data_IF_874492508683
#
_entry.id   IF_874492508683
#
_cell.length_a   1.000
_cell.length_b   1.000
_cell.length_c   1.000
_cell.angle_alpha   90.00
_cell.angle_beta   90.00
_cell.angle_gamma   90.00
#
_symmetry.space_group_name_H-M   'P 1'
#
loop_
_entity.id
_entity.type
_entity.pdbx_description
1 polymer ?
2 non-polymer ?
3 water ?
#
# COMPACT_ATOMS: atom_id res chain seq x y z
N UNK A 1 -22.84 -5.01 28.17
CA UNK A 1 -21.87 -3.95 28.72
C UNK A 1 -21.86 -2.58 28.07
N UNK A 2 -21.62 -1.50 28.82
CA UNK A 2 -21.66 -0.15 28.21
C UNK A 2 -20.85 0.89 28.98
N UNK A 3 -19.90 1.55 28.35
CA UNK A 3 -19.07 2.53 29.09
C UNK A 3 -19.12 3.91 28.46
N UNK A 4 -19.70 3.83 27.24
CA UNK A 4 -19.87 4.89 26.22
C UNK A 4 -19.33 4.30 24.89
N UNK A 5 -18.87 3.05 25.03
CA UNK A 5 -18.26 2.24 24.00
C UNK A 5 -19.07 0.92 23.80
N UNK A 6 -18.95 -0.12 24.66
CA UNK A 6 -19.69 -1.43 24.52
C UNK A 6 -18.83 -2.78 24.53
N UNK A 7 -19.21 -3.84 25.27
CA UNK A 7 -18.50 -5.18 25.35
C UNK A 7 -19.48 -6.42 25.50
N UNK A 8 -19.19 -7.58 24.96
CA UNK A 8 -20.23 -8.63 25.05
C UNK A 8 -20.09 -10.00 25.83
N UNK A 9 -20.57 -10.11 27.10
CA UNK A 9 -20.58 -11.34 28.03
C UNK A 9 -20.09 -11.03 29.51
N UNK A 10 -20.20 -12.06 30.39
CA UNK A 10 -19.85 -12.11 31.85
C UNK A 10 -18.39 -11.93 32.25
N UNK A 11 -17.72 -13.09 32.48
CA UNK A 11 -16.28 -13.17 32.89
C UNK A 11 -15.21 -13.09 31.70
N UNK A 12 -15.32 -14.04 30.77
CA UNK A 12 -14.46 -14.17 29.61
C UNK A 12 -15.09 -15.09 28.49
N UNK A 13 -14.29 -15.86 27.76
CA UNK A 13 -14.89 -16.62 26.68
C UNK A 13 -14.65 -15.91 25.33
N UNK A 14 -15.67 -15.80 24.48
CA UNK A 14 -15.48 -15.19 23.18
C UNK A 14 -16.38 -13.99 22.96
N UNK A 15 -15.89 -12.77 23.17
CA UNK A 15 -16.74 -11.59 22.98
C UNK A 15 -16.37 -10.48 21.96
N UNK A 16 -17.29 -9.53 21.71
CA UNK A 16 -17.09 -8.44 20.73
C UNK A 16 -17.05 -7.04 21.35
N UNK A 17 -16.06 -6.22 21.03
CA UNK A 17 -16.05 -4.86 21.59
C UNK A 17 -16.44 -3.89 20.46
N UNK A 18 -16.98 -2.72 20.77
CA UNK A 18 -17.34 -1.73 19.71
C UNK A 18 -16.92 -0.38 20.34
N UNK A 19 -16.24 0.47 19.54
CA UNK A 19 -15.71 1.76 20.02
C UNK A 19 -16.71 2.92 19.87
N UNK A 20 -16.40 4.08 20.49
CA UNK A 20 -17.26 5.27 20.37
C UNK A 20 -17.52 5.54 18.86
N UNK A 21 -16.75 4.85 17.98
CA UNK A 21 -16.89 5.05 16.54
C UNK A 21 -17.38 3.96 15.55
N UNK A 22 -18.10 2.93 15.97
CA UNK A 22 -18.56 2.00 14.94
C UNK A 22 -17.72 0.77 14.64
N UNK A 23 -16.42 0.89 14.83
CA UNK A 23 -15.55 -0.26 14.61
C UNK A 23 -15.59 -1.34 15.71
N UNK A 24 -15.80 -2.59 15.26
CA UNK A 24 -15.88 -3.82 16.06
C UNK A 24 -14.46 -4.38 16.36
N UNK A 25 -14.38 -5.49 17.11
CA UNK A 25 -13.12 -6.20 17.49
C UNK A 25 -13.61 -7.44 18.08
N UNK A 26 -13.41 -8.54 17.41
CA UNK A 26 -13.87 -9.81 17.92
C UNK A 26 -12.70 -10.49 18.59
N UNK A 27 -12.74 -10.66 19.91
CA UNK A 27 -11.67 -11.38 20.58
C UNK A 27 -12.08 -12.63 21.32
N UNK A 28 -11.12 -13.47 21.71
CA UNK A 28 -11.43 -14.60 22.58
C UNK A 28 -10.69 -14.16 23.85
N UNK A 29 -11.42 -14.25 24.96
CA UNK A 29 -10.97 -13.80 26.29
C UNK A 29 -10.66 -14.91 27.35
N UNK A 30 -9.66 -14.65 28.18
CA UNK A 30 -9.36 -15.61 29.24
C UNK A 30 -9.05 -14.81 30.50
N UNK A 31 -10.08 -14.74 31.35
CA UNK A 31 -9.99 -14.01 32.61
C UNK A 31 -10.07 -12.51 32.31
N UNK A 32 -10.86 -12.15 31.31
CA UNK A 32 -10.93 -10.73 30.94
C UNK A 32 -9.73 -10.14 30.16
N UNK A 33 -8.68 -10.90 29.92
CA UNK A 33 -7.59 -10.37 29.15
C UNK A 33 -7.84 -11.10 27.83
N UNK A 34 -7.30 -10.59 26.71
CA UNK A 34 -7.47 -11.26 25.41
C UNK A 34 -6.37 -12.35 25.25
N UNK A 35 -6.83 -13.54 24.91
CA UNK A 35 -6.01 -14.72 24.78
C UNK A 35 -6.72 -15.61 23.78
N UNK A 36 -6.11 -15.70 22.58
CA UNK A 36 -6.66 -16.48 21.48
C UNK A 36 -7.01 -15.58 20.29
N UNK A 37 -7.69 -16.18 19.32
CA UNK A 37 -8.16 -15.61 18.06
C UNK A 37 -8.91 -14.30 18.14
N UNK A 38 -8.40 -13.32 17.40
CA UNK A 38 -9.06 -12.04 17.31
C UNK A 38 -9.08 -11.58 15.83
N UNK A 39 -10.03 -10.71 15.50
CA UNK A 39 -10.19 -10.15 14.18
C UNK A 39 -10.76 -8.83 14.49
N UNK A 40 -10.21 -7.74 14.00
CA UNK A 40 -10.84 -6.45 14.25
C UNK A 40 -11.30 -5.87 12.92
N UNK A 41 -12.41 -5.15 12.93
CA UNK A 41 -12.90 -4.56 11.68
C UNK A 41 -12.93 -3.08 11.74
N UNK A 42 -13.04 -2.51 10.54
CA UNK A 42 -13.14 -1.06 10.33
C UNK A 42 -14.57 -0.51 10.62
N UNK A 43 -14.65 0.74 11.04
CA UNK A 43 -15.94 1.36 11.27
C UNK A 43 -16.82 1.07 10.05
N UNK A 44 -16.21 0.58 8.95
CA UNK A 44 -16.93 0.34 7.70
C UNK A 44 -17.10 -1.03 7.18
N UNK A 45 -16.89 -2.02 8.06
CA UNK A 45 -17.02 -3.45 7.69
C UNK A 45 -15.71 -4.03 7.17
N UNK A 46 -14.66 -3.21 7.22
CA UNK A 46 -13.35 -3.65 6.74
C UNK A 46 -12.37 -4.32 7.75
N UNK A 47 -12.01 -5.59 7.47
CA UNK A 47 -11.05 -6.39 8.25
C UNK A 47 -9.76 -5.64 8.26
N UNK A 48 -9.27 -5.22 9.42
CA UNK A 48 -8.03 -4.53 9.43
C UNK A 48 -6.96 -5.26 10.25
N UNK A 49 -7.34 -6.38 10.87
CA UNK A 49 -6.49 -7.22 11.71
C UNK A 49 -7.09 -8.62 11.87
N UNK A 50 -6.29 -9.67 11.75
CA UNK A 50 -6.78 -11.01 11.97
C UNK A 50 -5.62 -11.73 12.56
N UNK A 51 -5.83 -12.50 13.60
CA UNK A 51 -4.67 -13.15 14.20
C UNK A 51 -4.94 -13.48 15.66
N UNK A 52 -4.02 -13.21 16.55
CA UNK A 52 -4.31 -13.57 17.94
C UNK A 52 -3.60 -12.86 19.02
N UNK A 53 -4.21 -13.03 20.19
CA UNK A 53 -3.68 -12.42 21.40
C UNK A 53 -3.33 -13.44 22.47
N UNK A 54 -2.54 -12.94 23.43
CA UNK A 54 -2.08 -13.63 24.63
C UNK A 54 -1.66 -12.49 25.62
N UNK A 55 -2.36 -12.44 26.76
CA UNK A 55 -2.15 -11.44 27.85
C UNK A 55 -2.18 -10.03 27.30
N UNK A 56 -3.25 -9.87 26.48
CA UNK A 56 -3.59 -8.65 25.75
C UNK A 56 -2.50 -8.08 24.86
N UNK A 57 -1.56 -8.87 24.38
CA UNK A 57 -0.56 -8.36 23.45
C UNK A 57 -0.73 -9.30 22.22
N UNK A 58 -0.65 -8.70 21.04
CA UNK A 58 -0.79 -9.48 19.82
C UNK A 58 0.31 -10.51 19.86
N UNK A 59 -0.07 -11.70 19.42
CA UNK A 59 0.82 -12.87 19.46
C UNK A 59 0.83 -13.78 18.23
N UNK A 60 1.93 -14.43 17.94
CA UNK A 60 1.87 -15.27 16.78
C UNK A 60 1.88 -14.62 15.40
N UNK A 61 1.32 -15.34 14.46
CA UNK A 61 1.29 -14.84 13.11
C UNK A 61 -0.01 -14.08 12.94
N UNK A 62 0.14 -12.78 12.70
CA UNK A 62 -0.96 -11.85 12.58
C UNK A 62 -0.93 -11.12 11.27
N UNK A 63 -2.14 -10.83 10.75
CA UNK A 63 -2.38 -10.07 9.52
C UNK A 63 -2.89 -8.66 9.84
N UNK A 64 -2.33 -7.61 9.24
CA UNK A 64 -2.77 -6.22 9.43
C UNK A 64 -3.09 -5.81 7.96
N UNK A 65 -4.30 -5.35 7.69
CA UNK A 65 -4.66 -4.98 6.32
C UNK A 65 -4.91 -3.54 6.22
N UNK A 66 -4.24 -2.89 5.29
CA UNK A 66 -4.43 -1.46 5.09
C UNK A 66 -5.69 -1.26 4.24
N UNK A 67 -6.21 -0.06 4.26
CA UNK A 67 -7.42 0.20 3.45
C UNK A 67 -7.24 0.01 1.92
N UNK A 68 -6.09 0.31 1.37
CA UNK A 68 -5.78 0.13 0.01
C UNK A 68 -5.65 -1.31 -0.47
N UNK A 69 -5.71 -2.27 0.42
CA UNK A 69 -5.70 -3.64 -0.04
C UNK A 69 -4.38 -4.30 0.29
N UNK A 70 -3.34 -3.53 0.40
CA UNK A 70 -2.04 -4.12 0.82
C UNK A 70 -2.14 -4.70 2.21
N UNK A 71 -1.16 -5.47 2.72
CA UNK A 71 -1.18 -6.08 4.06
C UNK A 71 0.20 -6.45 4.51
N UNK A 72 0.29 -6.76 5.80
CA UNK A 72 1.56 -7.08 6.51
C UNK A 72 1.26 -8.34 7.28
N UNK A 73 2.10 -9.37 7.14
CA UNK A 73 1.81 -10.50 7.91
C UNK A 73 3.10 -11.10 8.42
N UNK A 74 2.99 -11.62 9.63
CA UNK A 74 4.12 -12.23 10.23
C UNK A 74 3.86 -12.54 11.63
N UNK A 75 4.84 -13.29 12.13
CA UNK A 75 4.84 -13.65 13.57
C UNK A 75 5.38 -12.40 14.34
N UNK A 76 4.58 -11.89 15.26
CA UNK A 76 4.94 -10.65 16.01
C UNK A 76 5.91 -10.92 17.11
N UNK A 77 6.61 -9.87 17.55
CA UNK A 77 7.58 -10.01 18.62
C UNK A 77 6.93 -9.99 20.06
N UNK A 78 7.77 -10.06 21.06
CA UNK A 78 7.24 -10.20 22.38
C UNK A 78 6.33 -9.09 22.76
N UNK A 79 6.58 -7.88 22.21
CA UNK A 79 5.67 -6.69 22.37
C UNK A 79 4.52 -6.57 21.36
N UNK A 80 4.19 -7.57 20.52
CA UNK A 80 3.09 -7.40 19.56
C UNK A 80 3.39 -6.63 18.25
N UNK A 81 4.58 -6.10 18.12
CA UNK A 81 5.07 -5.28 17.01
C UNK A 81 5.48 -6.17 15.74
N UNK A 82 5.39 -5.55 14.55
CA UNK A 82 5.78 -6.27 13.41
C UNK A 82 7.30 -6.19 13.26
N UNK A 83 8.04 -6.82 14.19
CA UNK A 83 9.50 -6.89 14.15
C UNK A 83 9.89 -8.36 14.07
N UNK A 84 10.82 -8.69 13.15
CA UNK A 84 11.21 -10.06 13.00
C UNK A 84 12.00 -10.23 11.74
N UNK A 85 12.33 -11.46 11.48
CA UNK A 85 13.13 -11.86 10.35
C UNK A 85 12.25 -12.51 9.27
N UNK A 86 11.02 -12.93 9.63
CA UNK A 86 10.13 -13.56 8.69
C UNK A 86 8.79 -12.77 8.55
N UNK A 87 8.91 -11.51 8.21
CA UNK A 87 7.70 -10.67 8.03
C UNK A 87 7.58 -10.28 6.53
N UNK A 88 6.31 -10.14 6.06
CA UNK A 88 6.10 -9.71 4.67
C UNK A 88 5.08 -8.63 4.46
N UNK A 89 5.41 -7.75 3.55
CA UNK A 89 4.39 -6.85 3.11
C UNK A 89 3.79 -7.64 1.91
N UNK A 90 2.47 -7.79 1.85
CA UNK A 90 1.82 -8.42 0.71
C UNK A 90 0.99 -7.37 -0.08
N UNK A 91 1.22 -7.29 -1.39
CA UNK A 91 0.53 -6.39 -2.31
C UNK A 91 -0.95 -6.68 -2.43
N UNK A 92 -1.70 -5.69 -2.99
CA UNK A 92 -3.16 -5.80 -3.15
C UNK A 92 -3.66 -7.03 -3.96
N UNK A 93 -2.78 -7.64 -4.79
CA UNK A 93 -3.27 -8.86 -5.46
C UNK A 93 -3.16 -10.03 -4.50
N UNK A 94 -2.76 -9.81 -3.21
CA UNK A 94 -2.67 -10.86 -2.24
C UNK A 94 -1.75 -12.02 -2.71
N UNK A 95 -0.78 -11.72 -3.53
CA UNK A 95 0.08 -12.77 -4.00
C UNK A 95 1.53 -12.29 -4.08
N UNK A 96 1.81 -11.07 -4.55
CA UNK A 96 3.20 -10.64 -4.63
C UNK A 96 3.48 -10.14 -3.22
N UNK A 97 4.68 -10.39 -2.79
CA UNK A 97 5.06 -10.03 -1.43
C UNK A 97 6.52 -9.69 -1.34
N UNK A 98 6.89 -8.87 -0.34
CA UNK A 98 8.27 -8.56 0.00
C UNK A 98 8.43 -9.16 1.45
N UNK A 99 9.26 -10.24 1.50
CA UNK A 99 9.49 -11.09 2.69
C UNK A 99 10.86 -10.86 3.26
N UNK A 100 10.88 -10.82 4.59
CA UNK A 100 12.14 -10.64 5.26
C UNK A 100 12.22 -9.76 6.52
N UNK A 101 13.27 -8.95 6.60
CA UNK A 101 13.60 -8.09 7.82
C UNK A 101 12.78 -6.80 7.96
N UNK A 102 11.92 -6.69 8.97
CA UNK A 102 11.15 -5.55 9.26
C UNK A 102 11.35 -5.11 10.78
N UNK A 103 11.40 -3.76 11.01
CA UNK A 103 11.40 -3.13 12.37
C UNK A 103 10.15 -2.27 12.50
N UNK A 104 9.31 -2.68 13.43
CA UNK A 104 8.06 -1.95 13.65
C UNK A 104 7.10 -1.75 12.48
N UNK A 105 7.08 -2.75 11.58
CA UNK A 105 6.16 -2.74 10.52
C UNK A 105 6.83 -2.04 9.40
N UNK A 106 8.06 -1.56 9.59
CA UNK A 106 8.82 -0.89 8.54
C UNK A 106 9.82 -1.91 7.92
N UNK A 107 10.07 -1.79 6.62
CA UNK A 107 10.84 -2.79 5.97
C UNK A 107 12.32 -2.52 5.93
N UNK A 108 13.15 -3.35 6.57
CA UNK A 108 14.61 -3.15 6.44
C UNK A 108 15.17 -3.83 5.19
N UNK A 109 14.62 -5.02 4.91
CA UNK A 109 15.14 -5.79 3.79
C UNK A 109 14.09 -6.77 3.46
N UNK A 110 13.54 -6.58 2.27
CA UNK A 110 12.49 -7.43 1.79
C UNK A 110 12.83 -8.13 0.48
N UNK A 111 12.54 -9.42 0.43
CA UNK A 111 12.95 -10.13 -0.81
C UNK A 111 11.78 -10.46 -1.66
N UNK A 112 11.80 -10.26 -2.99
CA UNK A 112 10.62 -10.65 -3.83
C UNK A 112 10.16 -12.11 -3.55
N UNK A 113 8.85 -12.27 -3.35
CA UNK A 113 8.35 -13.61 -2.97
C UNK A 113 6.87 -13.78 -3.38
N UNK A 114 6.26 -14.97 -3.22
CA UNK A 114 4.88 -15.20 -3.55
C UNK A 114 4.23 -15.97 -2.43
N UNK A 115 3.02 -15.59 -2.12
CA UNK A 115 2.28 -16.22 -1.10
C UNK A 115 1.40 -17.26 -1.78
N UNK A 116 1.83 -18.51 -1.65
CA UNK A 116 1.20 -19.69 -2.16
C UNK A 116 0.03 -20.19 -1.32
N UNK A 117 -0.01 -19.95 -0.01
CA UNK A 117 -1.20 -20.47 0.69
C UNK A 117 -1.30 -20.22 2.15
N UNK A 118 -2.50 -19.89 2.60
CA UNK A 118 -2.69 -19.62 4.01
C UNK A 118 -2.90 -20.81 4.95
N UNK A 119 -2.73 -22.06 4.50
CA UNK A 119 -2.89 -23.24 5.38
C UNK A 119 -3.03 -22.82 6.87
N UNK A 120 -4.26 -22.76 7.40
CA UNK A 120 -4.59 -22.35 8.81
C UNK A 120 -4.74 -20.83 8.90
N UNK A 121 -3.86 -20.25 9.70
CA UNK A 121 -3.78 -18.79 9.82
C UNK A 121 -2.46 -18.47 9.09
N UNK A 122 -1.45 -19.28 9.46
CA UNK A 122 -0.09 -19.23 8.94
C UNK A 122 -0.04 -19.09 7.35
N UNK A 123 0.97 -18.38 6.83
CA UNK A 123 0.91 -18.36 5.36
C UNK A 123 2.19 -19.03 4.76
N UNK A 124 2.18 -19.66 3.61
CA UNK A 124 3.47 -20.15 3.10
C UNK A 124 3.99 -19.24 1.98
N UNK A 125 5.23 -18.78 2.05
CA UNK A 125 5.80 -17.97 0.99
C UNK A 125 6.88 -18.73 0.35
N UNK A 126 7.26 -18.34 -0.85
CA UNK A 126 8.34 -18.90 -1.52
C UNK A 126 9.09 -17.86 -2.32
N UNK A 127 10.35 -17.82 -2.12
CA UNK A 127 11.09 -16.85 -2.75
C UNK A 127 11.14 -16.98 -4.18
N UNK A 128 11.23 -15.83 -4.78
CA UNK A 128 11.28 -15.78 -6.19
C UNK A 128 12.69 -15.60 -6.50
N UNK A 129 13.13 -16.16 -7.64
CA UNK A 129 14.50 -16.07 -8.10
C UNK A 129 14.86 -14.64 -8.58
N UNK A 130 16.06 -14.24 -8.30
CA UNK A 130 16.45 -12.88 -8.68
C UNK A 130 17.23 -12.23 -7.48
N UNK A 131 18.03 -11.22 -7.75
CA UNK A 131 18.83 -10.54 -6.80
C UNK A 131 18.17 -9.50 -5.92
N UNK A 132 16.99 -9.13 -6.34
CA UNK A 132 16.12 -8.07 -5.80
C UNK A 132 15.70 -7.96 -4.37
N UNK A 133 16.29 -6.93 -3.75
CA UNK A 133 16.02 -6.62 -2.35
C UNK A 133 15.45 -5.26 -2.40
N UNK A 134 14.37 -5.18 -1.70
CA UNK A 134 13.71 -3.95 -1.52
C UNK A 134 13.89 -3.40 -0.07
N UNK A 135 14.03 -2.08 0.08
CA UNK A 135 14.08 -1.44 1.45
C UNK A 135 13.14 -0.23 1.67
N UNK A 136 12.51 -0.09 2.85
CA UNK A 136 11.88 1.21 3.14
C UNK A 136 12.86 2.28 2.70
N UNK A 137 12.39 3.21 1.85
CA UNK A 137 13.30 4.23 1.24
C UNK A 137 12.48 5.47 1.00
N UNK A 138 11.68 5.95 1.93
CA UNK A 138 10.88 7.22 1.65
C UNK A 138 11.72 8.33 0.90
N UNK A 139 11.16 9.03 -0.05
CA UNK A 139 11.99 10.05 -0.81
C UNK A 139 12.03 11.35 0.11
N UNK A 140 12.86 12.33 -0.23
CA UNK A 140 12.81 13.49 0.64
C UNK A 140 12.38 14.69 -0.27
N UNK A 141 12.58 15.89 0.20
CA UNK A 141 12.35 17.05 -0.58
C UNK A 141 13.40 16.98 -1.79
N UNK A 142 14.50 16.25 -1.70
CA UNK A 142 15.44 16.31 -2.85
C UNK A 142 15.98 14.98 -3.43
N UNK A 143 15.61 13.89 -2.75
CA UNK A 143 16.03 12.60 -3.21
C UNK A 143 14.75 11.86 -3.48
N UNK A 144 14.57 11.51 -4.74
CA UNK A 144 13.41 10.76 -5.18
C UNK A 144 13.60 9.30 -4.88
N UNK A 145 14.81 8.78 -4.82
CA UNK A 145 14.97 7.40 -4.54
C UNK A 145 16.41 7.14 -4.43
N UNK A 146 16.69 6.11 -3.62
CA UNK A 146 18.02 5.56 -3.44
C UNK A 146 18.31 4.55 -4.57
N UNK A 147 17.30 4.15 -5.33
CA UNK A 147 17.61 3.24 -6.46
C UNK A 147 16.52 3.46 -7.50
N UNK A 148 16.72 4.61 -8.17
CA UNK A 148 15.85 5.16 -9.14
C UNK A 148 15.49 4.21 -10.25
N UNK A 149 16.36 3.24 -10.51
CA UNK A 149 16.14 2.29 -11.64
C UNK A 149 15.76 0.91 -11.28
N UNK A 150 15.46 0.65 -9.99
CA UNK A 150 14.97 -0.68 -9.58
C UNK A 150 13.44 -0.55 -9.74
N UNK A 151 12.85 -1.27 -10.70
CA UNK A 151 11.39 -1.12 -10.83
C UNK A 151 10.58 -1.70 -9.66
N UNK A 152 9.29 -1.32 -9.57
CA UNK A 152 8.43 -1.88 -8.48
C UNK A 152 7.89 -3.23 -9.01
N UNK A 153 8.05 -4.27 -8.25
CA UNK A 153 7.60 -5.60 -8.70
C UNK A 153 6.17 -5.73 -9.14
N UNK A 154 5.30 -5.15 -8.37
CA UNK A 154 3.86 -5.18 -8.65
C UNK A 154 3.51 -4.32 -9.95
N UNK A 155 4.12 -3.13 -10.04
CA UNK A 155 3.85 -2.33 -11.16
C UNK A 155 4.35 -2.97 -12.44
N UNK A 156 5.46 -3.66 -12.42
CA UNK A 156 6.08 -4.02 -13.72
C UNK A 156 5.29 -5.17 -14.30
N UNK A 157 4.47 -5.76 -13.48
CA UNK A 157 3.58 -6.84 -13.95
C UNK A 157 2.23 -6.16 -14.42
N UNK A 158 1.74 -5.09 -13.76
CA UNK A 158 0.52 -4.62 -14.30
C UNK A 158 0.49 -3.41 -15.24
N UNK A 159 1.66 -2.87 -15.59
CA UNK A 159 1.57 -1.70 -16.42
C UNK A 159 2.84 -1.41 -17.14
N UNK A 160 2.84 -0.57 -18.17
CA UNK A 160 4.12 -0.18 -18.79
C UNK A 160 4.13 1.23 -19.46
N UNK A 161 5.28 1.78 -19.68
CA UNK A 161 5.31 3.09 -20.37
C UNK A 161 5.52 3.07 -21.88
N UNK A 162 4.78 3.92 -22.63
CA UNK A 162 4.89 3.99 -24.07
C UNK A 162 4.37 5.24 -24.61
N UNK A 163 4.43 5.40 -25.93
CA UNK A 163 3.88 6.63 -26.54
C UNK A 163 2.35 6.78 -26.27
N UNK A 164 1.95 8.01 -25.93
CA UNK A 164 0.57 8.11 -25.69
C UNK A 164 -0.18 8.01 -27.02
N UNK A 165 -1.43 7.46 -26.94
CA UNK A 165 -2.37 7.40 -28.10
C UNK A 165 -3.12 8.69 -28.04
N UNK A 166 -3.02 9.48 -26.94
CA UNK A 166 -3.74 10.77 -26.84
C UNK A 166 -2.98 11.83 -27.60
N UNK A 167 -3.72 12.66 -28.27
CA UNK A 167 -3.23 13.69 -29.08
C UNK A 167 -2.00 14.34 -28.67
N UNK A 168 -1.80 15.36 -27.89
CA UNK A 168 -0.33 15.58 -27.93
C UNK A 168 0.28 15.56 -26.52
N UNK A 169 0.43 14.32 -26.11
CA UNK A 169 0.70 14.01 -24.81
C UNK A 169 2.01 13.26 -24.62
N UNK A 170 2.95 13.36 -25.48
CA UNK A 170 4.13 12.62 -25.16
C UNK A 170 3.76 11.22 -24.82
N UNK A 171 4.37 10.76 -23.72
CA UNK A 171 4.17 9.41 -23.27
C UNK A 171 2.88 9.14 -22.35
N UNK A 172 2.57 7.83 -22.20
CA UNK A 172 1.41 7.45 -21.44
C UNK A 172 1.67 6.20 -20.68
N UNK A 173 0.66 5.77 -19.98
CA UNK A 173 0.79 4.60 -19.16
C UNK A 173 -0.22 3.52 -19.66
N UNK A 174 0.23 2.32 -19.90
CA UNK A 174 -0.64 1.30 -20.35
C UNK A 174 -0.83 0.13 -19.46
N UNK A 175 -2.05 -0.38 -19.48
CA UNK A 175 -2.29 -1.60 -18.76
C UNK A 175 -1.65 -2.77 -19.58
N UNK A 176 -1.25 -3.76 -18.88
CA UNK A 176 -0.51 -4.83 -19.43
C UNK A 176 -1.46 -6.06 -19.48
N UNK A 177 -2.34 -6.12 -18.54
CA UNK A 177 -3.22 -7.20 -18.46
C UNK A 177 -4.68 -6.75 -18.31
N UNK A 178 -5.65 -7.62 -18.44
CA UNK A 178 -7.04 -7.22 -18.24
C UNK A 178 -7.29 -7.19 -16.75
N UNK A 179 -7.84 -6.12 -16.18
CA UNK A 179 -8.10 -6.11 -14.79
C UNK A 179 -9.56 -5.65 -14.62
N UNK A 180 -10.21 -6.07 -13.56
CA UNK A 180 -11.54 -5.60 -13.30
C UNK A 180 -11.53 -4.23 -12.55
N UNK A 181 -12.71 -3.62 -12.30
CA UNK A 181 -12.64 -2.31 -11.58
C UNK A 181 -11.99 -2.34 -10.19
N UNK A 182 -11.50 -1.20 -9.72
CA UNK A 182 -10.96 -1.02 -8.37
C UNK A 182 -9.62 -1.75 -8.12
N UNK A 183 -8.74 -1.72 -9.12
CA UNK A 183 -7.54 -2.42 -9.05
C UNK A 183 -6.41 -1.56 -9.02
N UNK A 184 -5.53 -1.80 -8.03
CA UNK A 184 -4.39 -0.92 -8.04
C UNK A 184 -3.54 -1.32 -9.23
N UNK A 185 -2.90 -0.37 -9.93
CA UNK A 185 -2.06 -0.67 -11.07
C UNK A 185 -0.67 -0.04 -11.03
N UNK A 186 -0.61 1.19 -10.54
CA UNK A 186 0.66 1.90 -10.54
C UNK A 186 0.79 2.85 -9.31
N UNK A 187 2.07 3.22 -8.94
CA UNK A 187 2.41 4.04 -7.82
C UNK A 187 2.93 5.39 -8.20
N UNK A 188 2.42 6.40 -7.49
CA UNK A 188 2.83 7.77 -7.74
C UNK A 188 3.62 8.27 -6.55
N UNK A 189 4.96 8.13 -6.70
CA UNK A 189 6.08 8.46 -5.80
C UNK A 189 6.88 9.53 -6.52
N UNK A 190 7.46 10.41 -5.75
CA UNK A 190 8.30 11.51 -6.27
C UNK A 190 8.88 12.13 -5.06
N UNK A 191 9.65 13.21 -5.20
CA UNK A 191 10.21 14.00 -4.06
C UNK A 191 8.99 14.65 -3.37
N UNK A 192 9.09 14.82 -2.04
CA UNK A 192 8.07 15.41 -1.18
C UNK A 192 8.40 16.89 -1.03
N UNK A 193 7.49 17.77 -1.47
CA UNK A 193 7.77 19.18 -1.37
C UNK A 193 6.56 19.69 -0.79
N UNK A 194 6.64 20.92 -0.35
CA UNK A 194 5.57 21.64 0.39
C UNK A 194 4.71 22.39 -0.60
N UNK A 195 3.41 22.47 -0.24
CA UNK A 195 2.45 23.33 -0.97
C UNK A 195 2.99 24.74 -1.29
N UNK A 196 3.57 25.45 -0.33
CA UNK A 196 4.05 26.78 -0.61
C UNK A 196 5.18 26.67 -1.57
N UNK A 197 5.93 25.65 -1.46
CA UNK A 197 6.98 25.68 -2.42
C UNK A 197 6.31 25.52 -3.76
N UNK A 198 5.26 24.72 -3.80
CA UNK A 198 4.82 24.49 -5.23
C UNK A 198 4.04 25.70 -5.75
N UNK A 199 3.25 26.32 -4.82
CA UNK A 199 2.52 27.60 -5.04
C UNK A 199 3.43 28.81 -5.39
N UNK A 200 4.65 28.88 -4.88
CA UNK A 200 5.52 30.01 -5.20
C UNK A 200 6.52 29.97 -6.29
N UNK A 201 6.87 28.82 -6.84
CA UNK A 201 7.86 28.84 -7.91
C UNK A 201 7.13 29.03 -9.24
N UNK A 202 7.85 29.17 -10.38
CA UNK A 202 7.17 29.30 -11.65
C UNK A 202 6.21 28.06 -11.74
N UNK A 203 4.96 28.24 -12.21
CA UNK A 203 3.96 27.13 -12.15
C UNK A 203 4.19 26.27 -13.34
N UNK A 204 5.00 26.74 -14.26
CA UNK A 204 5.27 25.99 -15.44
C UNK A 204 6.00 24.67 -15.08
N UNK A 205 6.29 24.54 -13.76
CA UNK A 205 7.04 23.43 -13.22
C UNK A 205 6.22 22.48 -12.46
N UNK A 206 4.92 22.71 -12.35
CA UNK A 206 4.09 21.77 -11.58
C UNK A 206 3.30 20.78 -12.44
N UNK A 207 3.79 20.58 -13.68
CA UNK A 207 3.20 19.54 -14.53
C UNK A 207 3.05 18.15 -13.84
N UNK A 208 3.92 17.77 -12.87
CA UNK A 208 3.89 16.41 -12.28
C UNK A 208 3.70 16.38 -10.80
N UNK A 209 3.22 17.50 -10.24
CA UNK A 209 3.00 17.64 -8.82
C UNK A 209 1.69 17.02 -8.47
N UNK A 210 1.55 16.41 -7.35
CA UNK A 210 0.24 15.74 -7.08
C UNK A 210 0.21 15.89 -5.53
N UNK A 211 -0.87 16.42 -5.00
CA UNK A 211 -0.93 16.70 -3.60
C UNK A 211 -1.20 15.46 -2.91
N UNK A 212 -0.42 15.26 -1.84
CA UNK A 212 -0.54 14.09 -0.98
C UNK A 212 -1.52 14.30 0.23
N UNK A 213 -1.22 15.41 0.89
CA UNK A 213 -1.97 15.88 2.00
C UNK A 213 -1.82 17.37 2.16
N UNK A 214 -2.63 17.82 3.09
CA UNK A 214 -2.72 19.21 3.42
C UNK A 214 -1.35 19.81 3.55
N UNK A 215 -0.33 19.04 3.93
CA UNK A 215 1.06 19.61 4.06
C UNK A 215 2.03 19.34 2.96
N UNK A 216 1.96 18.09 2.41
CA UNK A 216 2.87 17.63 1.32
C UNK A 216 2.31 17.43 -0.13
N UNK A 217 3.20 17.72 -1.07
CA UNK A 217 3.01 17.52 -2.43
C UNK A 217 4.14 16.56 -3.01
N UNK A 218 3.77 15.51 -3.80
CA UNK A 218 4.74 14.54 -4.44
C UNK A 218 5.00 15.18 -5.80
N UNK A 219 6.20 15.27 -6.23
CA UNK A 219 6.43 15.84 -7.53
C UNK A 219 7.42 14.88 -8.26
N UNK A 220 7.44 14.82 -9.61
CA UNK A 220 8.44 14.06 -10.30
C UNK A 220 9.04 15.05 -11.28
N UNK A 221 9.95 15.84 -10.79
CA UNK A 221 10.71 16.90 -11.46
C UNK A 221 11.89 16.48 -12.23
N UNK A 222 12.92 17.39 -11.85
CA UNK A 222 14.25 17.38 -12.46
C UNK A 222 14.24 16.60 -13.77
N UNK A 223 14.95 15.63 -14.06
CA UNK A 223 15.02 14.74 -15.20
C UNK A 223 14.41 13.45 -14.78
N UNK A 224 13.88 13.32 -13.59
CA UNK A 224 13.30 11.99 -13.31
C UNK A 224 11.98 11.74 -14.06
N UNK A 225 11.53 12.65 -14.88
CA UNK A 225 10.31 12.36 -15.62
C UNK A 225 10.60 11.48 -16.86
N UNK A 226 11.88 11.14 -17.06
CA UNK A 226 12.39 10.21 -18.10
C UNK A 226 12.62 8.80 -17.50
N UNK A 227 12.13 7.81 -18.22
CA UNK A 227 12.26 6.56 -17.54
C UNK A 227 13.70 6.05 -17.56
N UNK A 228 14.57 6.57 -18.38
CA UNK A 228 15.90 6.05 -18.31
C UNK A 228 16.56 6.64 -17.04
N UNK A 229 15.91 7.61 -16.36
CA UNK A 229 16.48 8.22 -15.14
C UNK A 229 15.68 7.68 -13.91
N UNK A 230 14.41 7.34 -14.09
CA UNK A 230 13.71 6.92 -12.92
C UNK A 230 12.60 6.00 -13.33
N UNK A 231 12.51 4.87 -12.73
CA UNK A 231 11.45 3.96 -13.12
C UNK A 231 10.99 3.16 -11.95
N UNK A 232 11.31 3.65 -10.78
CA UNK A 232 10.92 2.92 -9.52
C UNK A 232 9.45 2.78 -9.40
N UNK A 233 8.79 3.88 -9.76
CA UNK A 233 7.33 3.93 -9.83
C UNK A 233 6.89 4.63 -11.18
N UNK A 234 5.64 4.37 -11.66
CA UNK A 234 5.28 4.91 -12.98
C UNK A 234 4.02 5.81 -13.02
N UNK A 235 3.33 5.93 -11.89
CA UNK A 235 2.18 6.86 -11.76
C UNK A 235 2.16 8.20 -12.49
N UNK A 236 3.27 8.95 -12.51
CA UNK A 236 3.43 10.26 -13.16
C UNK A 236 3.39 10.13 -14.65
N UNK A 237 3.15 8.94 -15.18
CA UNK A 237 3.09 8.79 -16.64
C UNK A 237 1.58 8.76 -17.12
N UNK A 238 0.60 8.39 -16.26
CA UNK A 238 -0.75 8.43 -16.66
C UNK A 238 -1.18 9.81 -17.14
N UNK A 239 -1.83 9.86 -18.29
CA UNK A 239 -2.30 11.14 -18.77
C UNK A 239 -3.66 11.46 -18.28
N UNK A 240 -4.03 12.70 -18.58
CA UNK A 240 -5.39 13.26 -18.14
C UNK A 240 -6.60 12.94 -19.03
N UNK A 241 -7.76 12.49 -18.50
CA UNK A 241 -8.88 12.71 -19.36
C UNK A 241 -10.18 13.13 -18.60
N UNK A 242 -11.11 13.93 -19.23
CA UNK A 242 -12.42 14.11 -18.64
C UNK A 242 -13.30 12.88 -18.51
N UNK A 243 -12.90 11.79 -19.14
CA UNK A 243 -13.76 10.56 -18.94
C UNK A 243 -12.65 9.48 -18.73
N UNK A 244 -12.09 9.45 -17.53
CA UNK A 244 -10.97 8.51 -17.26
C UNK A 244 -11.27 7.07 -16.97
N UNK A 245 -10.33 6.15 -17.08
CA UNK A 245 -10.69 4.77 -16.68
C UNK A 245 -10.05 4.62 -15.31
N UNK A 246 -9.29 5.67 -14.88
CA UNK A 246 -8.80 5.54 -13.50
C UNK A 246 -8.96 6.75 -12.55
N UNK A 247 -8.71 6.44 -11.27
CA UNK A 247 -8.69 7.46 -10.18
C UNK A 247 -7.36 7.43 -9.33
N UNK A 248 -6.89 8.58 -8.80
CA UNK A 248 -5.80 8.67 -7.83
C UNK A 248 -6.41 8.24 -6.44
N UNK A 249 -5.66 7.50 -5.62
CA UNK A 249 -6.24 7.11 -4.36
C UNK A 249 -4.97 7.07 -3.47
N UNK A 250 -5.17 6.85 -2.17
CA UNK A 250 -4.05 6.87 -1.22
C UNK A 250 -3.37 5.52 -1.20
N UNK A 251 -2.07 5.46 -0.89
CA UNK A 251 -1.49 4.14 -0.83
C UNK A 251 -0.38 4.08 0.24
N UNK A 252 -0.28 2.96 0.95
CA UNK A 252 0.79 2.74 2.01
C UNK A 252 1.84 1.78 1.43
N UNK A 253 2.92 2.33 0.93
CA UNK A 253 3.86 1.47 0.29
C UNK A 253 5.06 1.16 1.18
N UNK A 254 5.53 -0.11 1.15
CA UNK A 254 6.68 -0.54 1.99
C UNK A 254 7.97 0.09 1.51
N UNK A 255 8.11 0.52 0.31
CA UNK A 255 9.43 1.10 -0.03
C UNK A 255 9.34 2.66 0.00
N UNK A 256 8.26 3.13 -0.58
CA UNK A 256 7.94 4.51 -0.76
C UNK A 256 7.27 5.20 0.41
N UNK A 257 6.58 4.40 1.24
CA UNK A 257 5.89 5.11 2.28
C UNK A 257 4.58 5.66 1.74
N UNK A 258 3.84 6.60 2.47
CA UNK A 258 2.52 7.27 2.20
C UNK A 258 2.67 7.99 0.93
N UNK A 259 1.92 7.52 -0.04
CA UNK A 259 1.90 8.06 -1.43
C UNK A 259 0.53 7.84 -2.12
N UNK A 260 0.52 8.11 -3.43
CA UNK A 260 -0.72 7.76 -4.06
C UNK A 260 -0.48 6.66 -5.04
N UNK A 261 -1.62 6.04 -5.39
CA UNK A 261 -1.61 4.97 -6.41
C UNK A 261 -2.57 5.41 -7.63
N UNK A 262 -2.50 4.65 -8.72
CA UNK A 262 -3.46 4.88 -9.79
C UNK A 262 -4.30 3.55 -9.62
N UNK A 263 -5.60 3.67 -9.41
CA UNK A 263 -6.56 2.55 -9.19
C UNK A 263 -7.64 2.60 -10.31
N UNK A 264 -8.04 1.47 -10.81
CA UNK A 264 -9.00 1.50 -11.99
C UNK A 264 -10.42 1.81 -11.60
N UNK A 265 -11.23 2.42 -12.49
CA UNK A 265 -12.64 2.79 -12.17
C UNK A 265 -13.54 1.77 -12.80
N UNK A 266 -13.11 1.18 -13.90
CA UNK A 266 -13.85 0.12 -14.65
C UNK A 266 -12.94 -1.08 -15.04
N UNK A 267 -13.46 -2.18 -15.63
CA UNK A 267 -12.59 -3.24 -16.14
C UNK A 267 -11.73 -2.51 -17.23
N UNK A 268 -10.52 -2.96 -17.47
CA UNK A 268 -9.66 -2.24 -18.42
C UNK A 268 -9.02 -3.33 -19.19
N UNK A 269 -8.51 -3.05 -20.38
CA UNK A 269 -8.00 -4.14 -21.25
C UNK A 269 -6.55 -4.14 -21.30
N UNK A 270 -6.06 -5.32 -21.70
CA UNK A 270 -4.69 -5.37 -21.87
C UNK A 270 -4.41 -4.33 -22.86
N UNK A 271 -3.33 -3.59 -22.62
CA UNK A 271 -2.93 -2.59 -23.67
C UNK A 271 -3.72 -1.29 -23.81
N UNK A 272 -4.71 -1.20 -22.90
CA UNK A 272 -5.55 0.02 -22.89
C UNK A 272 -4.75 1.22 -22.23
N UNK A 273 -4.83 2.43 -22.76
CA UNK A 273 -4.12 3.50 -22.09
C UNK A 273 -4.89 3.82 -20.73
N UNK A 274 -4.13 4.05 -19.65
CA UNK A 274 -4.67 4.39 -18.36
C UNK A 274 -4.77 5.92 -18.20
N UNK A 275 -5.96 6.40 -17.83
CA UNK A 275 -6.09 7.86 -17.61
C UNK A 275 -6.75 8.12 -16.27
N UNK A 276 -6.46 9.37 -15.80
CA UNK A 276 -7.13 9.95 -14.52
C UNK A 276 -7.52 11.38 -14.86
N UNK A 277 -8.54 11.88 -14.14
CA UNK A 277 -9.04 13.29 -14.31
C UNK A 277 -8.00 14.13 -13.52
N UNK A 278 -7.12 15.01 -14.10
CA UNK A 278 -6.14 15.69 -13.24
C UNK A 278 -6.91 16.74 -12.38
N UNK A 279 -6.22 17.25 -11.38
CA UNK A 279 -6.70 18.28 -10.46
C UNK A 279 -7.82 17.96 -9.46
N UNK A 280 -8.14 16.65 -9.32
CA UNK A 280 -9.22 16.11 -8.50
C UNK A 280 -10.73 16.51 -9.11
X LIG B 1 2.54 13.08 -20.92
X LIG B 1 3.43 12.86 -19.62
X LIG B 1 3.03 12.02 -18.48
X LIG B 1 1.85 12.31 -17.61
X LIG B 1 2.46 13.83 -16.55
X LIG B 1 4.88 12.43 -20.08
X LIG B 1 5.15 12.36 -21.29
X LIG B 1 5.75 12.15 -19.13
X LIG B 1 1.17 14.92 -16.91
X LIG B 1 1.24 15.81 -18.21
X LIG B 1 0.91 15.03 -19.35
X LIG B 1 0.91 17.27 -18.37
X LIG B 1 2.13 18.04 -18.26
X LIG B 1 0.29 17.33 -19.86
X LIG B 1 1.23 18.07 -20.54
X LIG B 1 0.70 16.01 -20.42
X LIG B 1 -0.66 15.57 -20.50
X LIG B 1 -1.47 14.77 -19.60
X LIG B 1 -2.69 14.55 -19.93
X LIG B 1 -2.74 15.21 -21.18
X LIG B 1 -3.82 15.26 -22.10
X LIG B 1 -5.15 14.66 -21.92
X LIG B 1 -3.53 15.97 -23.18
X LIG B 1 -2.28 16.59 -23.45
X LIG B 1 -1.25 16.53 -22.60
X LIG B 1 -1.54 15.83 -21.52
#
# INVERSE_FOLDING_TARGET
TLEGYYVDDALQGQGVYTYEDGGVLQGTYVDGELNGPAQEYDTDGRLIFKGQYKDNIRHGVCWIYYPDGGSLVGEVNEDGEMTGEKIAYVYPDERTALYGKFIDGEMIEGKLATLMSTEEGRPHFELMPGNSVYHFDKSTSSCISTNALLPDPYESERVYVAESLISSAGEGLFSKVAVGPNTVMSFYNGVRITHQEVDSRDWALNGNTLSLDEETVIDVPEPYNHVSKYCASLGHKANHSFTPNCIYDMFVHPRFGPIKCIRTLRAVEADEELTVAYGY
SAH N CA CB CG SD C O OXT C5' C4' O4' C3' O3' C2' O2' C1' N9 C8 N7 C5 C6 N6 N1 C2 N3 C4
#
